data_IF_501679641246
#
_entry.id   IF_501679641246
#
_cell.length_a   1.000
_cell.length_b   1.000
_cell.length_c   1.000
_cell.angle_alpha   90.00
_cell.angle_beta   90.00
_cell.angle_gamma   90.00
#
_symmetry.space_group_name_H-M   'P 1'
#
loop_
_entity.id
_entity.type
_entity.pdbx_description
1 polymer ?
#
# COMPACT_ATOMS: atom_id res chain seq x y z
N UNK A 1 -34.80 -36.27 -42.71
CA UNK A 1 -33.84 -34.95 -42.09
C UNK A 1 -34.52 -34.51 -40.69
N UNK A 2 -34.02 -34.34 -39.83
CA UNK A 2 -34.48 -34.68 -38.20
C UNK A 2 -33.87 -33.42 -37.86
N UNK A 3 -34.25 -32.14 -37.07
CA UNK A 3 -33.92 -31.01 -36.31
C UNK A 3 -33.43 -31.49 -35.26
N UNK A 4 -32.09 -31.32 -34.79
CA UNK A 4 -31.43 -31.04 -33.67
C UNK A 4 -31.72 -30.14 -33.21
N UNK A 5 -32.42 -28.97 -32.03
CA UNK A 5 -32.77 -28.24 -31.18
C UNK A 5 -32.11 -28.50 -30.13
N UNK A 6 -30.76 -27.68 -29.92
CA UNK A 6 -30.11 -27.02 -29.42
C UNK A 6 -30.03 -26.42 -28.16
N UNK A 7 -30.86 -26.74 -26.81
CA UNK A 7 -31.57 -26.15 -25.80
C UNK A 7 -30.09 -25.60 -24.97
N UNK A 8 -29.63 -24.78 -25.07
CA UNK A 8 -28.29 -24.24 -24.42
C UNK A 8 -29.10 -23.38 -23.11
N UNK A 9 -28.67 -23.92 -22.10
CA UNK A 9 -28.85 -23.82 -20.64
C UNK A 9 -28.15 -22.90 -20.55
N UNK A 10 -28.42 -22.03 -19.51
CA UNK A 10 -27.68 -20.86 -18.64
C UNK A 10 -27.03 -21.10 -17.86
N UNK A 11 -25.80 -21.58 -17.74
CA UNK A 11 -24.73 -21.95 -16.65
C UNK A 11 -24.36 -20.97 -15.17
N UNK A 12 -25.54 -20.71 -14.44
CA UNK A 12 -25.31 -19.65 -13.70
C UNK A 12 -24.16 -19.98 -13.08
N UNK A 13 -23.29 -19.64 -13.52
CA UNK A 13 -21.80 -19.38 -12.78
C UNK A 13 -22.18 -19.32 -11.38
N UNK A 14 -22.55 -19.87 -10.24
CA UNK A 14 -22.20 -19.53 -8.70
C UNK A 14 -20.96 -19.18 -8.18
N UNK A 15 -20.48 -17.95 -8.18
CA UNK A 15 -19.26 -17.63 -7.64
C UNK A 15 -19.32 -18.61 -6.41
N UNK A 16 -18.63 -19.37 -6.07
CA UNK A 16 -17.88 -19.44 -5.36
C UNK A 16 -17.42 -18.64 -3.79
N UNK A 17 -17.57 -18.25 -3.16
CA UNK A 17 -16.88 -17.00 -2.45
C UNK A 17 -15.44 -17.41 -2.14
N UNK A 18 -14.75 -16.95 -2.67
CA UNK A 18 -13.00 -17.53 -2.35
C UNK A 18 -12.57 -16.86 -0.67
N UNK A 19 -12.41 -17.85 0.02
CA UNK A 19 -12.63 -17.96 1.28
C UNK A 19 -10.97 -16.95 1.59
N UNK A 20 -10.26 -16.44 0.85
CA UNK A 20 -8.83 -15.77 1.17
C UNK A 20 -9.13 -15.07 2.03
N UNK A 21 -9.85 -13.94 1.98
CA UNK A 21 -9.84 -13.14 3.02
C UNK A 21 -10.39 -13.70 4.33
N UNK A 22 -11.34 -14.33 4.58
CA UNK A 22 -11.61 -14.61 6.21
C UNK A 22 -9.96 -15.75 6.73
N UNK A 23 -9.21 -16.46 5.53
CA UNK A 23 -8.38 -16.70 6.03
C UNK A 23 -7.03 -16.05 6.26
N UNK A 24 -6.83 -14.62 5.38
CA UNK A 24 -5.80 -13.71 6.12
C UNK A 24 -5.70 -13.38 7.14
N UNK A 25 -7.20 -13.20 7.99
CA UNK A 25 -7.75 -12.60 9.16
C UNK A 25 -7.37 -13.73 10.36
N UNK A 26 -7.65 -14.97 9.64
CA UNK A 26 -7.41 -15.89 10.93
C UNK A 26 -5.66 -15.96 11.09
N UNK A 27 -4.94 -15.74 10.26
CA UNK A 27 -3.83 -16.20 10.15
C UNK A 27 -2.97 -14.79 10.93
N UNK A 28 -3.68 -13.60 11.40
CA UNK A 28 -2.86 -12.13 11.78
C UNK A 28 -2.78 -12.60 13.21
N UNK A 29 -3.66 -13.59 13.71
CA UNK A 29 -3.51 -14.13 15.32
C UNK A 29 -2.25 -15.33 15.73
N UNK A 30 -2.04 -16.20 14.17
CA UNK A 30 -1.22 -17.11 14.21
C UNK A 30 0.33 -16.61 13.71
N UNK A 31 1.22 -16.62 14.70
CA UNK A 31 2.20 -15.94 14.71
C UNK A 31 3.12 -17.43 14.11
N UNK A 32 3.30 -18.18 14.57
CA UNK A 32 4.23 -19.20 13.88
C UNK A 32 3.70 -19.76 12.40
N UNK A 33 2.12 -19.36 11.49
CA UNK A 33 2.39 -19.37 10.58
C UNK A 33 2.77 -17.66 9.66
N UNK A 34 3.63 -17.18 10.06
CA UNK A 34 3.84 -15.89 9.49
C UNK A 34 5.70 -16.15 9.10
N UNK A 35 5.47 -15.79 8.01
CA UNK A 35 6.87 -15.40 7.37
C UNK A 35 8.02 -14.54 7.62
N UNK A 36 8.67 -14.20 8.87
CA UNK A 36 8.84 -13.33 9.38
C UNK A 36 10.01 -12.60 8.79
N UNK A 37 10.89 -13.78 8.35
CA UNK A 37 11.98 -13.32 7.49
C UNK A 37 12.13 -13.11 6.14
N UNK A 38 11.05 -13.87 5.10
CA UNK A 38 10.84 -13.03 4.18
C UNK A 38 10.13 -11.67 4.25
N UNK A 39 9.52 -11.20 4.75
CA UNK A 39 8.78 -10.10 5.47
C UNK A 39 10.03 -9.10 5.33
N UNK A 40 10.65 -9.24 6.50
CA UNK A 40 12.16 -8.26 6.35
C UNK A 40 13.01 -8.12 5.40
N UNK A 41 13.54 -9.24 4.66
CA UNK A 41 13.83 -8.91 3.51
C UNK A 41 13.31 -8.34 2.61
N UNK A 42 11.99 -8.42 2.33
CA UNK A 42 10.86 -7.61 1.73
C UNK A 42 11.09 -6.04 2.06
N UNK A 43 10.90 -6.10 3.04
CA UNK A 43 11.14 -4.78 3.73
C UNK A 43 12.32 -3.70 3.76
N UNK A 44 13.14 -4.35 4.00
CA UNK A 44 14.44 -3.85 3.50
C UNK A 44 14.56 -3.63 2.24
N UNK A 45 14.61 -4.27 0.47
CA UNK A 45 14.48 -4.54 -0.29
C UNK A 45 13.32 -3.24 -0.85
N UNK A 46 12.24 -3.36 -0.42
CA UNK A 46 11.39 -2.17 -0.87
C UNK A 46 12.30 -0.68 -0.37
N UNK A 47 13.10 -0.59 0.22
CA UNK A 47 13.65 0.35 0.86
C UNK A 47 15.28 0.75 -0.24
N UNK A 48 15.73 -0.11 -0.89
CA UNK A 48 16.95 -0.42 -1.41
C UNK A 48 17.36 -0.78 -2.84
N UNK A 49 16.07 -1.67 -3.20
CA UNK A 49 16.05 -2.19 -4.22
C UNK A 49 14.44 -2.94 -4.85
N UNK A 50 13.22 -1.68 -4.64
CA UNK A 50 12.62 -2.17 -4.70
C UNK A 50 11.50 -3.10 -5.90
N UNK A 51 12.50 -3.05 -7.10
CA UNK A 51 12.39 -4.19 -8.30
C UNK A 51 12.67 -5.98 -7.99
N UNK A 52 13.71 -5.62 -7.25
CA UNK A 52 13.80 -7.03 -6.68
C UNK A 52 12.24 -7.52 -5.75
N UNK A 53 11.40 -6.81 -5.24
CA UNK A 53 10.46 -7.59 -4.40
C UNK A 53 9.49 -7.82 -5.81
N UNK A 54 8.97 -6.43 -6.74
CA UNK A 54 7.76 -7.36 -7.45
C UNK A 54 8.61 -8.29 -8.81
N UNK A 55 9.72 -8.21 -8.91
CA UNK A 55 10.22 -9.67 -9.40
C UNK A 55 9.61 -10.81 -8.71
N UNK A 56 9.76 -10.94 -7.87
CA UNK A 56 9.19 -11.91 -6.95
C UNK A 56 7.89 -12.10 -6.48
N UNK A 57 7.26 -11.01 -6.77
CA UNK A 57 5.80 -11.21 -7.22
C UNK A 57 4.88 -11.95 -8.41
N UNK A 58 6.21 -11.77 -9.56
CA UNK A 58 5.93 -12.36 -10.70
C UNK A 58 6.33 -13.80 -10.80
N UNK A 59 7.25 -14.03 -9.95
CA UNK A 59 7.64 -15.61 -9.44
C UNK A 59 6.05 -16.10 -8.51
N UNK A 60 5.83 -15.29 -7.59
CA UNK A 60 4.61 -16.28 -6.87
C UNK A 60 3.50 -16.17 -7.74
N UNK A 61 2.98 -15.45 -8.32
CA UNK A 61 2.23 -15.34 -9.62
C UNK A 61 2.40 -16.88 -9.83
N UNK A 62 3.31 -16.97 -11.16
CA UNK A 62 3.81 -18.44 -11.73
C UNK A 62 3.68 -19.76 -10.84
N UNK A 63 4.03 -19.75 -9.29
CA UNK A 63 3.88 -20.84 -8.58
C UNK A 63 2.42 -21.08 -7.36
N UNK A 64 2.02 -19.99 -7.14
CA UNK A 64 0.41 -19.49 -6.76
C UNK A 64 -0.73 -19.45 -7.35
N UNK A 65 -0.46 -18.81 -8.81
CA UNK A 65 -1.56 -18.45 -9.64
C UNK A 65 -2.50 -17.45 -9.23
N UNK A 66 -2.06 -16.63 -8.30
CA UNK A 66 -2.69 -15.46 -7.74
C UNK A 66 -1.77 -14.31 -7.31
N UNK A 67 -1.80 -13.35 -6.97
CA UNK A 67 -1.23 -11.74 -7.51
C UNK A 67 -1.11 -11.61 -5.72
N UNK A 68 -2.50 -11.28 -4.96
CA UNK A 68 -2.10 -11.47 -3.92
C UNK A 68 -1.35 -12.07 -3.09
N UNK A 69 -1.07 -11.64 -1.57
CA UNK A 69 -0.01 -12.47 -0.48
C UNK A 69 -1.16 -13.23 -0.05
N UNK A 70 -0.53 -14.45 0.88
CA UNK A 70 -1.83 -14.92 1.72
C UNK A 70 -1.04 -14.56 2.99
N UNK A 71 -0.40 -14.03 3.53
CA UNK A 71 0.25 -14.04 4.63
C UNK A 71 0.02 -12.77 5.27
N UNK A 72 -0.24 -12.68 6.34
CA UNK A 72 -0.44 -10.84 7.04
C UNK A 72 1.12 -10.94 7.65
N UNK A 73 1.88 -10.97 7.29
CA UNK A 73 3.25 -10.70 8.33
C UNK A 73 3.77 -9.20 8.33
N UNK A 74 3.39 -8.43 6.56
CA UNK A 74 4.02 -7.47 6.45
C UNK A 74 3.49 -6.40 7.25
N UNK A 75 1.96 -6.65 6.96
CA UNK A 75 0.86 -5.63 7.59
C UNK A 75 1.14 -5.73 9.06
N UNK A 76 1.19 -6.45 9.79
CA UNK A 76 1.57 -6.59 11.38
C UNK A 76 2.82 -6.13 11.95
N UNK A 77 3.72 -6.47 11.11
CA UNK A 77 5.57 -6.15 11.23
C UNK A 77 5.54 -4.31 11.35
N UNK A 78 4.63 -3.58 10.22
CA UNK A 78 4.49 -2.51 9.40
C UNK A 78 3.81 -1.83 10.89
N UNK A 79 2.84 -2.49 11.35
CA UNK A 79 2.31 -1.59 11.91
C UNK A 79 2.96 -1.68 13.58
N UNK A 80 3.61 -2.94 13.67
CA UNK A 80 4.46 -2.72 14.64
C UNK A 80 5.68 -1.57 14.86
N UNK A 81 6.06 -1.57 13.82
CA UNK A 81 7.13 -0.56 13.75
C UNK A 81 6.58 0.78 13.67
N UNK A 82 5.46 0.96 13.11
CA UNK A 82 4.68 2.10 13.34
C UNK A 82 4.34 2.54 14.73
N UNK A 83 4.03 1.76 15.38
CA UNK A 83 3.65 1.70 16.93
C UNK A 83 4.63 1.97 17.51
N UNK A 84 5.79 1.24 17.71
CA UNK A 84 7.00 1.52 17.88
C UNK A 84 7.58 3.32 17.77
N UNK A 85 7.67 3.40 16.53
CA UNK A 85 7.73 4.92 16.15
C UNK A 85 6.82 6.02 16.40
N UNK A 86 5.80 5.83 16.80
CA UNK A 86 5.20 6.56 17.28
C UNK A 86 4.71 6.94 18.84
N UNK A 87 5.40 5.78 19.92
CA UNK A 87 5.67 5.84 21.00
C UNK A 87 6.87 6.54 21.35
N UNK A 88 8.19 6.09 20.36
CA UNK A 88 9.01 7.08 20.40
C UNK A 88 9.15 8.92 20.39
N UNK A 89 8.47 8.83 19.56
CA UNK A 89 7.64 10.38 19.37
C UNK A 89 6.89 10.66 20.37
N UNK A 90 5.86 10.33 21.29
CA UNK A 90 4.80 10.63 22.16
C UNK A 90 6.01 10.54 23.47
N UNK A 91 7.44 9.88 22.96
CA UNK A 91 8.31 9.98 24.39
C UNK A 91 8.98 11.21 24.58
N UNK A 92 9.06 11.56 23.17
CA UNK A 92 9.73 13.08 23.11
C UNK A 92 9.14 14.04 23.29
N UNK A 93 8.10 14.05 22.72
CA UNK A 93 7.15 15.26 22.64
C UNK A 93 5.69 15.58 23.74
N UNK A 94 5.72 14.66 24.44
CA UNK A 94 4.14 14.28 25.18
C UNK A 94 5.04 13.79 26.88
N UNK A 95 3.78 14.01 27.35
CA UNK A 95 3.72 14.21 29.25
C UNK A 95 2.73 13.31 29.61
N UNK A 96 1.99 12.58 28.60
CA UNK A 96 0.45 12.25 29.49
C UNK A 96 0.31 10.51 28.83
N UNK A 97 0.66 9.67 29.44
CA UNK A 97 0.87 8.08 28.69
C UNK A 97 -0.54 7.99 28.47
N UNK A 98 -1.84 8.14 28.69
CA UNK A 98 -2.76 8.29 28.30
C UNK A 98 -2.56 8.77 26.78
N UNK A 99 -2.37 10.29 26.51
CA UNK A 99 -2.34 10.51 24.89
C UNK A 99 -1.49 10.12 24.48
N UNK A 100 -0.31 9.45 24.70
CA UNK A 100 0.01 8.02 23.97
C UNK A 100 -0.20 7.37 23.43
N UNK A 101 -1.09 6.85 24.25
CA UNK A 101 -1.90 5.28 23.59
C UNK A 101 -2.65 6.02 22.71
N UNK A 102 -3.66 7.15 22.65
CA UNK A 102 -4.48 8.08 22.24
C UNK A 102 -3.56 7.91 20.56
N UNK A 103 -2.60 8.38 20.63
CA UNK A 103 -2.07 8.93 19.10
C UNK A 103 -1.81 7.64 18.87
N UNK A 104 -0.63 6.52 19.30
CA UNK A 104 -0.33 5.16 18.67
C UNK A 104 -1.96 5.14 18.16
N UNK A 105 -3.17 4.81 18.90
CA UNK A 105 -4.14 3.97 18.19
C UNK A 105 -4.56 4.85 16.97
N UNK A 106 -4.66 6.63 17.10
CA UNK A 106 -4.80 7.22 16.12
C UNK A 106 -4.48 6.66 14.90
N UNK A 107 -2.80 6.67 15.07
CA UNK A 107 -2.16 6.54 13.57
C UNK A 107 -2.19 5.64 13.17
N UNK A 108 -2.19 4.22 14.05
CA UNK A 108 -2.42 3.02 13.15
C UNK A 108 -3.93 2.70 12.43
N UNK A 109 -4.92 3.08 13.13
CA UNK A 109 -6.30 3.18 12.86
C UNK A 109 -6.59 3.97 11.72
N UNK A 110 -6.29 5.59 11.28
CA UNK A 110 -6.72 6.99 10.75
C UNK A 110 -5.82 6.67 9.31
N UNK A 111 -3.92 6.54 9.86
CA UNK A 111 -2.99 6.72 9.27
C UNK A 111 -2.92 5.74 7.80
N UNK A 112 -2.48 4.35 9.30
CA UNK A 112 -2.18 2.87 8.34
C UNK A 112 -3.41 2.09 7.67
N UNK A 113 -4.38 2.01 8.30
CA UNK A 113 -5.70 1.13 8.05
C UNK A 113 -6.54 1.84 7.44
N UNK A 114 -6.86 2.90 8.05
CA UNK A 114 -8.60 3.38 7.07
C UNK A 114 -8.12 4.42 5.76
N UNK A 115 -7.01 5.01 5.59
CA UNK A 115 -6.33 5.39 4.38
C UNK A 115 -5.85 4.66 3.34
N UNK A 116 -5.36 3.67 3.44
CA UNK A 116 -4.64 2.31 3.29
C UNK A 116 -5.70 1.21 2.53
N UNK A 117 -7.27 1.26 3.36
CA UNK A 117 -8.30 0.34 3.15
C UNK A 117 -8.79 1.46 1.97
N UNK A 118 -8.61 2.77 1.84
CA UNK A 118 -9.66 3.73 1.15
C UNK A 118 -8.65 3.98 -0.36
N UNK A 119 -7.46 3.95 -0.20
CA UNK A 119 -6.48 3.80 -1.45
C UNK A 119 -6.54 2.95 -2.16
N UNK A 120 -6.40 1.32 -1.71
CA UNK A 120 -6.31 0.52 -2.12
C UNK A 120 -7.46 0.40 -2.73
N UNK A 121 -8.85 0.36 -2.20
CA UNK A 121 -10.19 0.24 -3.34
C UNK A 121 -10.39 1.23 -4.22
N UNK A 122 -9.51 2.72 -3.85
CA UNK A 122 -10.03 3.37 -5.15
C UNK A 122 -8.74 2.97 -6.06
N UNK A 123 -7.80 2.86 -5.51
CA UNK A 123 -6.64 2.15 -7.19
C UNK A 123 -6.99 1.12 -7.49
N UNK A 124 -7.74 0.09 -6.49
CA UNK A 124 -8.47 -1.17 -7.20
C UNK A 124 -9.78 -0.86 -7.84
N UNK A 125 -10.62 -0.04 -7.59
CA UNK A 125 -11.78 -0.07 -8.95
C UNK A 125 -10.82 0.98 -9.95
N UNK A 126 -10.14 1.99 -9.90
CA UNK A 126 -9.56 2.62 -11.10
C UNK A 126 -8.71 1.28 -12.06
N UNK A 127 -8.30 0.34 -11.69
CA UNK A 127 -7.18 -0.19 -12.23
C UNK A 127 -8.14 -1.25 -12.96
N UNK A 128 -9.34 -1.97 -12.23
CA UNK A 128 -10.09 -2.55 -12.55
C UNK A 128 -10.86 -1.44 -14.01
N UNK A 129 -11.34 -0.38 -13.48
CA UNK A 129 -12.37 -0.24 -14.67
C UNK A 129 -11.58 0.23 -15.67
N UNK A 130 -10.17 1.10 -15.65
CA UNK A 130 -10.60 1.96 -16.52
C UNK A 130 -8.30 1.17 -17.18
N UNK A 131 -8.03 0.83 -16.78
CA UNK A 131 -6.64 0.57 -17.09
C UNK A 131 -6.07 -1.19 -17.27
N UNK A 132 -7.20 -2.09 -17.52
CA UNK A 132 -6.90 -3.34 -17.91
C UNK A 132 -7.05 -3.28 -19.40
N UNK A 133 -5.99 -4.20 -20.01
CA UNK A 133 -6.43 -4.09 -21.67
C UNK A 133 -7.41 -5.18 -21.97
N UNK A 134 -8.03 -4.16 -23.11
CA UNK A 134 -9.30 -4.68 -23.70
C UNK A 134 -8.45 -5.98 -24.71
N UNK A 135 -9.52 -7.07 -24.25
CA UNK A 135 -8.85 -8.71 -24.61
C UNK A 135 -8.87 -8.64 -26.51
N UNK A 136 -7.59 -8.77 -26.63
CA UNK A 136 -8.40 -8.51 -28.47
C UNK A 136 -9.00 -10.45 -29.19
N UNK A 137 -8.58 -11.10 -28.04
CA UNK A 137 -8.64 -12.30 -28.73
C UNK A 137 -9.52 -13.77 -27.35
N UNK A 138 -10.38 -14.09 -27.67
CA UNK A 138 -11.48 -14.30 -26.49
C UNK A 138 -11.21 -15.99 -25.58
N UNK A 139 -9.93 -16.53 -26.07
CA UNK A 139 -9.25 -17.71 -25.48
C UNK A 139 -8.28 -17.38 -24.62
N UNK A 140 -8.03 -15.89 -23.76
CA UNK A 140 -7.69 -15.39 -22.50
C UNK A 140 -8.31 -15.32 -21.35
N UNK A 141 -7.97 -16.05 -20.11
CA UNK A 141 -8.61 -15.68 -19.06
C UNK A 141 -8.92 -14.67 -18.23
N UNK A 142 -10.13 -13.73 -18.61
CA UNK A 142 -9.78 -12.31 -18.33
C UNK A 142 -9.46 -12.61 -16.59
N UNK A 143 -8.17 -11.66 -16.41
CA UNK A 143 -8.15 -11.34 -15.33
C UNK A 143 -8.37 -9.76 -14.83
N UNK A 144 -8.27 -10.04 -13.32
CA UNK A 144 -8.60 -8.63 -12.36
C UNK A 144 -7.80 -8.45 -11.25
N UNK A 145 -7.39 -7.19 -11.13
CA UNK A 145 -6.62 -6.85 -9.68
C UNK A 145 -7.54 -7.28 -8.60
N UNK A 146 -6.64 -7.90 -8.06
CA UNK A 146 -6.85 -8.54 -6.59
C UNK A 146 -7.60 -7.30 -5.23
N UNK A 147 -8.17 -7.14 -4.96
CA UNK A 147 -8.12 -6.55 -3.77
C UNK A 147 -7.40 -6.17 -2.77
N UNK A 148 -7.21 -7.63 -2.28
CA UNK A 148 -5.46 -7.71 -1.41
C UNK A 148 -4.44 -7.10 -1.89
N UNK A 149 -4.03 -8.01 -3.20
CA UNK A 149 -2.91 -6.68 -3.70
C UNK A 149 -3.04 -5.74 -4.02
N UNK A 150 -3.85 -4.38 -4.32
CA UNK A 150 -4.14 -3.46 -4.42
C UNK A 150 -3.64 -3.31 -2.58
N UNK A 151 -4.20 -3.55 -2.20
CA UNK A 151 -3.94 -3.17 -0.47
C UNK A 151 -2.26 -3.36 0.05
N UNK A 152 -1.89 -4.30 -0.51
CA UNK A 152 -0.90 -5.06 -0.07
C UNK A 152 0.47 -4.30 -1.25
N UNK A 153 0.03 -3.48 -2.52
CA UNK A 153 0.88 -2.55 -3.04
C UNK A 153 0.77 -1.08 -2.32
N UNK A 154 -0.23 -0.82 -1.14
CA UNK A 154 -0.11 0.15 -0.77
C UNK A 154 1.06 -0.04 0.69
N UNK A 155 0.58 -1.15 1.43
CA UNK A 155 1.40 -1.56 2.55
C UNK A 155 2.96 -1.35 2.04
N UNK A 156 3.23 -1.62 1.13
CA UNK A 156 4.78 -1.89 -0.16
C UNK A 156 5.27 -0.61 0.20
N UNK A 157 4.31 0.68 -0.50
CA UNK A 157 4.47 1.77 -0.69
C UNK A 157 4.73 2.69 0.31
N UNK A 158 3.88 2.90 1.63
CA UNK A 158 3.26 3.36 2.92
C UNK A 158 4.87 3.09 3.70
N UNK A 159 5.34 1.52 3.30
CA UNK A 159 6.68 0.94 4.77
C UNK A 159 7.89 1.96 4.15
N UNK A 160 8.62 2.20 3.49
CA UNK A 160 9.64 3.47 2.91
C UNK A 160 9.56 4.56 3.01
N UNK A 161 8.30 5.35 2.79
CA UNK A 161 7.93 6.31 3.25
C UNK A 161 7.63 6.99 4.45
N UNK A 162 7.36 5.86 5.17
CA UNK A 162 6.99 5.67 6.49
C UNK A 162 8.32 6.24 7.30
N UNK A 163 9.22 4.86 6.74
CA UNK A 163 10.66 4.76 6.94
C UNK A 163 11.53 6.41 7.32
N UNK A 164 11.18 6.84 5.92
CA UNK A 164 11.96 8.27 5.55
C UNK A 164 11.29 9.34 6.46
N UNK A 165 10.23 9.29 6.74
CA UNK A 165 9.51 10.66 7.38
C UNK A 165 9.84 10.03 9.03
N UNK A 166 9.62 9.30 9.88
CA UNK A 166 10.13 9.03 11.03
C UNK A 166 11.31 8.71 11.07
N UNK A 167 12.04 8.32 10.31
CA UNK A 167 13.72 8.44 10.40
C UNK A 167 14.21 9.84 11.07
N UNK A 168 13.82 10.74 10.52
CA UNK A 168 14.32 12.13 10.44
C UNK A 168 13.84 12.94 10.97
N UNK A 169 13.08 12.43 12.09
CA UNK A 169 12.22 13.88 13.13
C UNK A 169 13.14 15.29 13.24
N UNK A 170 14.35 15.31 13.39
CA UNK A 170 14.97 16.62 13.78
C UNK A 170 16.05 17.32 12.40
N UNK A 171 15.09 17.62 11.63
CA UNK A 171 16.13 18.41 10.91
C UNK A 171 15.44 19.71 10.64
N UNK A 172 16.44 20.85 9.76
CA UNK A 172 15.99 21.77 9.55
C UNK A 172 14.53 22.01 8.48
N UNK A 173 13.95 22.91 8.53
CA UNK A 173 12.79 22.73 7.80
C UNK A 173 12.97 22.64 6.30
N UNK A 174 13.71 23.28 5.20
CA UNK A 174 14.45 23.28 4.54
C UNK A 174 14.52 21.56 3.57
N UNK A 175 14.99 21.24 5.09
CA UNK A 175 15.72 18.95 4.65
C UNK A 175 14.65 18.42 4.70
N UNK A 176 13.29 19.05 5.91
CA UNK A 176 11.92 18.51 6.25
C UNK A 176 11.07 18.63 4.48
N UNK A 177 11.06 19.77 4.22
CA UNK A 177 10.40 20.11 3.23
C UNK A 177 11.09 18.78 2.00
N UNK A 178 11.92 18.54 1.63
CA UNK A 178 12.89 17.92 0.80
C UNK A 178 12.10 16.41 0.99
N UNK A 179 12.47 15.78 1.98
CA UNK A 179 12.07 14.47 3.14
C UNK A 179 11.09 14.32 2.11
N UNK A 180 9.72 15.04 2.70
CA UNK A 180 8.57 15.05 2.35
C UNK A 180 8.20 14.85 1.09
N UNK A 181 8.60 15.70 0.34
CA UNK A 181 9.00 15.30 -1.42
C UNK A 181 9.60 14.31 -1.85
N UNK A 182 10.33 14.14 -1.42
CA UNK A 182 11.02 12.43 -1.49
C UNK A 182 10.09 11.35 -1.35
N UNK A 183 9.75 11.38 -0.31
CA UNK A 183 9.02 10.44 0.46
C UNK A 183 7.61 9.91 -0.22
N UNK A 184 7.56 11.24 -0.44
CA UNK A 184 5.82 11.39 -1.06
C UNK A 184 5.90 10.46 -2.81
N UNK A 185 7.14 11.57 -3.19
CA UNK A 185 7.24 10.66 -4.86
C UNK A 185 7.76 9.27 -4.84
N UNK A 186 8.62 8.70 -3.48
CA UNK A 186 8.79 7.61 -3.62
C UNK A 186 7.47 6.37 -3.60
N UNK A 187 6.18 6.88 -2.71
CA UNK A 187 5.30 6.20 -2.56
C UNK A 187 4.58 5.82 -3.95
N UNK A 188 4.15 6.88 -4.51
CA UNK A 188 3.73 6.71 -6.02
C UNK A 188 4.76 6.04 -6.85
N UNK A 189 6.02 6.45 -6.64
CA UNK A 189 6.61 4.94 -7.48
C UNK A 189 6.77 3.43 -7.15
N UNK A 190 6.81 3.09 -5.98
CA UNK A 190 6.09 1.86 -6.01
C UNK A 190 4.74 1.65 -5.69
N UNK A 191 4.00 2.47 -6.11
CA UNK A 191 2.63 2.29 -6.44
C UNK A 191 2.76 1.54 -8.12
N UNK A 192 3.54 2.64 -8.98
CA UNK A 192 3.51 2.17 -10.37
C UNK A 192 4.08 1.13 -10.23
N UNK A 193 5.30 0.94 -10.02
CA UNK A 193 5.95 -0.87 -10.07
C UNK A 193 5.26 -1.92 -9.89
N UNK A 194 4.24 -1.75 -8.49
CA UNK A 194 3.74 -2.92 -8.12
C UNK A 194 2.48 -3.07 -9.57
N UNK A 195 1.92 -1.73 -10.03
CA UNK A 195 0.83 -2.16 -10.76
C UNK A 195 1.25 -2.20 -12.43
N UNK A 196 2.68 -2.12 -12.45
CA UNK A 196 3.23 -2.56 -14.17
C UNK A 196 4.21 -3.86 -13.97
N UNK A 197 3.73 -4.80 -13.00
CA UNK A 197 4.54 -5.82 -12.64
C UNK A 197 3.08 -6.77 -13.14
N UNK A 198 2.14 -5.83 -13.39
CA UNK A 198 0.57 -7.26 -14.11
C UNK A 198 0.25 -6.75 -15.14
N UNK A 199 0.73 -7.64 -16.42
CA UNK A 199 0.94 -8.18 -17.53
C UNK A 199 -0.26 -7.65 -18.39
N UNK A 200 -1.47 -7.44 -17.72
CA UNK A 200 -2.88 -7.43 -18.14
C UNK A 200 -3.43 -5.80 -18.15
N UNK A 201 -2.66 -5.26 -17.50
CA UNK A 201 -2.64 -3.64 -16.85
C UNK A 201 -1.87 -3.01 -18.16
N UNK A 202 -2.46 -2.39 -18.98
CA UNK A 202 -2.27 -1.21 -20.00
C UNK A 202 -1.97 0.48 -19.09
N UNK A 203 -1.13 1.45 -19.34
CA UNK A 203 -0.94 2.63 -19.36
C UNK A 203 -0.93 2.64 -17.17
N UNK A 204 -0.10 2.09 -16.84
CA UNK A 204 0.58 2.33 -15.53
C UNK A 204 0.70 3.40 -15.15
N UNK A 205 1.79 4.16 -16.44
CA UNK A 205 2.40 5.32 -15.58
C UNK A 205 1.61 6.23 -15.29
N UNK A 206 0.54 6.23 -15.36
CA UNK A 206 -0.67 7.05 -14.80
C UNK A 206 -0.48 7.20 -13.02
N UNK A 207 -0.18 5.71 -12.14
CA UNK A 207 0.52 6.29 -11.17
C UNK A 207 1.78 7.04 -11.00
N UNK A 208 2.08 7.55 -11.59
CA UNK A 208 3.58 8.16 -11.36
C UNK A 208 3.18 9.69 -11.81
N UNK A 209 1.78 10.47 -12.05
CA UNK A 209 1.57 11.54 -12.61
C UNK A 209 1.26 12.01 -10.85
N UNK A 210 0.71 11.79 -9.92
CA UNK A 210 1.11 12.59 -8.80
C UNK A 210 2.71 12.79 -8.18
N UNK A 211 3.90 12.52 -8.49
CA UNK A 211 5.05 12.94 -9.05
C UNK A 211 5.41 14.25 -9.50
N UNK A 212 4.79 14.14 -10.17
CA UNK A 212 4.64 15.59 -11.08
C UNK A 212 4.20 16.62 -10.20
N UNK A 213 2.75 16.18 -9.63
CA UNK A 213 2.58 17.51 -8.57
C UNK A 213 3.14 17.54 -7.35
N UNK A 214 3.84 16.58 -6.80
CA UNK A 214 4.27 16.84 -6.13
C UNK A 214 5.81 17.55 -6.22
N UNK A 215 6.40 17.51 -6.79
CA UNK A 215 7.41 18.25 -7.46
C UNK A 215 7.37 19.88 -7.83
N UNK A 216 5.74 19.97 -8.43
CA UNK A 216 5.62 21.64 -8.36
C UNK A 216 4.69 22.19 -7.21
N UNK A 217 4.41 21.19 -6.30
CA UNK A 217 4.04 21.73 -4.60
C UNK A 217 4.85 22.09 -4.10
N UNK A 218 6.27 21.17 -4.26
CA UNK A 218 6.84 21.48 -3.46
C UNK A 218 7.68 22.71 -3.19
N UNK A 219 8.14 23.53 -4.06
CA UNK A 219 8.55 24.67 -4.08
C UNK A 219 7.48 26.05 -3.90
N UNK A 220 6.42 25.83 -4.02
CA UNK A 220 5.62 26.76 -3.68
C UNK A 220 5.27 26.70 -1.87
N UNK A 221 5.01 25.45 -1.64
CA UNK A 221 5.17 25.02 0.12
C UNK A 221 6.31 25.46 0.87
N UNK A 222 7.35 25.51 0.19
CA UNK A 222 8.81 25.82 0.78
C UNK A 222 8.63 27.77 0.66
N UNK A 223 8.42 27.92 -0.22
CA UNK A 223 8.05 29.31 -0.43
C UNK A 223 7.33 30.04 0.50
N UNK A 224 5.97 29.70 0.82
CA UNK A 224 4.99 29.82 1.62
C UNK A 224 5.19 29.52 2.82
N UNK A 225 6.57 29.13 3.14
CA UNK A 225 6.87 28.73 4.59
C UNK A 225 6.22 27.56 5.06
N UNK A 226 5.13 26.51 4.26
CA UNK A 226 4.47 25.99 4.74
C UNK A 226 5.26 24.31 5.09
N UNK A 227 5.51 23.55 6.29
CA UNK A 227 5.83 22.28 6.29
C UNK A 227 5.31 21.29 6.60
N UNK A 228 4.99 20.42 5.63
CA UNK A 228 3.97 19.39 6.22
C UNK A 228 3.94 18.14 7.57
N UNK A 229 5.45 17.88 7.67
CA UNK A 229 5.95 17.35 8.84
C UNK A 229 5.78 18.44 9.92
N UNK A 230 5.42 19.40 9.98
CA UNK A 230 5.27 19.77 11.07
C UNK A 230 3.90 19.85 11.50
N UNK A 231 3.24 20.47 10.19
CA UNK A 231 1.35 20.29 10.20
C UNK A 231 0.85 18.69 10.69
N UNK A 232 1.19 17.57 10.10
CA UNK A 232 1.27 16.54 10.97
C UNK A 232 1.44 16.12 12.32
N UNK A 233 2.93 16.30 12.83
CA UNK A 233 3.20 17.06 14.30
C UNK A 233 2.63 17.77 15.12
N UNK A 234 1.65 18.89 14.46
CA UNK A 234 0.82 19.89 15.36
C UNK A 234 -0.46 19.19 15.44
N UNK A 235 -0.62 18.22 14.54
CA UNK A 235 -2.72 18.15 14.90
C UNK A 235 -2.58 16.88 15.84
N UNK A 236 -1.37 15.90 16.39
CA UNK A 236 -1.39 15.42 17.54
C UNK A 236 -0.90 15.90 18.63
N UNK A 237 0.26 16.92 18.98
CA UNK A 237 1.02 17.56 19.73
C UNK A 237 0.82 18.80 20.04
N UNK A 238 0.09 19.74 19.48
CA UNK A 238 -0.26 21.13 19.37
C UNK A 238 -1.39 21.36 20.45
N UNK A 239 -1.92 20.74 21.03
CA UNK A 239 -2.65 20.77 22.45
C UNK A 239 -1.96 21.60 23.41
N UNK A 240 -0.84 21.66 23.87
CA UNK A 240 0.17 22.50 24.99
C UNK A 240 1.53 22.60 24.53
N UNK A 241 1.18 24.72 23.79
CA UNK A 241 2.16 25.05 24.47
C UNK A 241 1.60 26.65 24.34
#
# INVERSE_FOLDING_TARGET
>A
MLPTVSKTRPSSSTSRPNPMFPQYLRRIVKWQQMDIEYTFWQMLHLCTAPKVVYQHTKYHKQTKNQWARDDPAFVVICSLLLAVATVAYCAAYDHSAAHAVFVVISVLLFHFLLAGVFLATSCWSLTNAYLREEAPNSHVVEQRVEWLYAFDVHCNSFFPMFVMLYAHGFIPVLLSNLLFMVAASYYHYLNFLGYDVLPFLERTTFFLYPIGVVIVLSPILILGGFNPSRYFMNIYFSQRL
#
